data_IF_477507257042
#
_entry.id   IF_477507257042
#
_cell.length_a   1.000
_cell.length_b   1.000
_cell.length_c   1.000
_cell.angle_alpha   90.00
_cell.angle_beta   90.00
_cell.angle_gamma   90.00
#
_symmetry.space_group_name_H-M   'P 1'
#
loop_
_entity.id
_entity.type
_entity.pdbx_description
1 polymer ?
#
# COMPACT_ATOMS: atom_id res chain seq x y z
N UNK A 1 20.21 5.14 -17.07
CA UNK A 1 20.22 6.04 -15.98
C UNK A 1 18.92 6.16 -15.66
N UNK A 2 17.82 6.15 -16.23
CA UNK A 2 16.82 6.01 -15.64
C UNK A 2 16.08 5.18 -15.10
N UNK A 3 16.74 3.52 -15.43
CA UNK A 3 16.33 2.36 -15.07
C UNK A 3 16.47 2.30 -13.47
N UNK A 4 17.08 2.99 -12.85
CA UNK A 4 17.49 2.87 -11.21
C UNK A 4 16.12 3.37 -10.79
N UNK A 5 15.68 4.87 -10.85
CA UNK A 5 14.41 5.35 -10.71
C UNK A 5 13.48 4.63 -10.68
N UNK A 6 13.15 4.29 -12.08
CA UNK A 6 12.04 3.29 -12.36
C UNK A 6 11.52 2.06 -11.89
N UNK A 7 13.14 1.49 -11.33
CA UNK A 7 13.09 -0.12 -10.34
C UNK A 7 12.76 0.77 -8.85
N UNK A 8 13.32 1.53 -8.57
CA UNK A 8 13.31 1.94 -7.08
C UNK A 8 11.82 2.52 -6.98
N UNK A 9 10.98 2.55 -7.67
CA UNK A 9 9.64 3.68 -7.82
C UNK A 9 8.78 2.24 -8.19
N UNK A 10 8.72 0.82 -8.60
CA UNK A 10 7.93 -0.24 -8.75
C UNK A 10 8.43 -1.16 -7.52
N UNK A 11 9.66 -0.89 -7.13
CA UNK A 11 9.58 -1.53 -5.36
C UNK A 11 8.87 -1.14 -4.79
N UNK A 12 8.98 0.56 -4.57
CA UNK A 12 8.28 1.38 -3.76
C UNK A 12 6.65 0.55 -3.61
N UNK A 13 6.19 0.94 -5.03
CA UNK A 13 4.35 0.71 -5.22
C UNK A 13 4.36 -1.29 -4.74
N UNK A 14 5.49 -1.76 -5.28
CA UNK A 14 4.71 -3.19 -4.67
C UNK A 14 4.92 -3.37 -3.12
N UNK A 15 5.81 -2.70 -2.66
CA UNK A 15 6.13 -2.89 -0.96
C UNK A 15 4.07 -2.11 -0.35
N UNK A 16 3.92 -0.66 -0.88
CA UNK A 16 3.05 0.13 -0.40
C UNK A 16 1.52 -1.10 -0.74
N UNK A 17 1.30 -1.33 -1.94
CA UNK A 17 0.49 -2.54 -2.37
C UNK A 17 -0.34 -3.74 -1.44
N UNK A 18 1.36 -4.26 -0.84
CA UNK A 18 1.03 -5.63 -0.14
C UNK A 18 1.25 -5.38 0.93
N UNK A 19 1.44 -4.14 1.62
CA UNK A 19 0.81 -3.88 2.79
C UNK A 19 -0.26 -3.23 3.23
N UNK A 20 -0.75 -2.53 2.10
CA UNK A 20 -2.22 -2.28 1.89
C UNK A 20 -3.28 -3.33 1.88
N UNK A 21 -2.83 -4.58 1.03
CA UNK A 21 -3.82 -5.64 1.16
C UNK A 21 -3.33 -6.09 2.58
N UNK A 22 -2.56 -5.74 3.32
CA UNK A 22 -2.19 -6.83 4.59
C UNK A 22 -3.12 -5.71 5.40
N UNK A 23 -3.16 -4.68 5.23
CA UNK A 23 -3.88 -4.09 6.65
C UNK A 23 -5.52 -3.79 6.26
N UNK A 24 -6.07 -3.87 4.74
CA UNK A 24 -7.02 -4.35 4.73
C UNK A 24 -7.51 -5.31 4.81
N UNK A 25 -7.01 -7.07 4.92
CA UNK A 25 -7.80 -8.05 5.51
C UNK A 25 -7.47 -7.88 7.14
N UNK A 26 -6.66 -7.12 7.93
CA UNK A 26 -6.46 -6.92 9.21
C UNK A 26 -7.78 -6.17 9.80
N UNK A 27 -8.38 -4.86 9.40
CA UNK A 27 -9.34 -4.42 10.00
C UNK A 27 -10.48 -4.75 8.99
N UNK A 28 -10.76 -5.13 7.59
CA UNK A 28 -11.63 -5.39 7.65
C UNK A 28 -12.00 -6.89 6.69
N UNK A 29 -10.88 -7.46 6.80
CA UNK A 29 -11.37 -8.89 6.21
C UNK A 29 -11.07 -9.08 4.93
N UNK A 30 -10.76 -8.06 4.14
CA UNK A 30 -11.01 -8.43 2.66
C UNK A 30 -9.58 -7.53 2.07
N UNK A 31 -9.83 -7.56 0.83
CA UNK A 31 -8.66 -6.94 -0.04
C UNK A 31 -8.58 -5.17 -0.22
N UNK A 32 -7.35 -4.71 -0.15
CA UNK A 32 -7.91 -3.26 -0.68
C UNK A 32 -8.50 -2.83 -1.87
N UNK A 33 -8.54 -3.63 -3.03
CA UNK A 33 -9.48 -2.93 -4.03
C UNK A 33 -10.89 -3.44 -4.00
N UNK A 34 -11.22 -4.23 -2.50
CA UNK A 34 -12.48 -4.39 -2.24
C UNK A 34 -13.26 -3.20 -1.57
N UNK A 35 -12.26 -2.16 -0.98
CA UNK A 35 -12.64 -1.05 0.15
C UNK A 35 -13.61 -0.34 -0.49
N UNK A 36 -13.83 0.40 -0.12
CA UNK A 36 -14.60 1.96 -0.52
C UNK A 36 -13.73 2.92 -0.32
N UNK A 37 -13.83 4.00 -1.26
CA UNK A 37 -12.63 5.29 -1.17
C UNK A 37 -11.98 5.80 0.11
N UNK A 38 -13.20 6.20 1.09
CA UNK A 38 -12.64 6.39 2.15
C UNK A 38 -11.94 5.32 2.97
N UNK A 39 -12.84 4.31 3.03
CA UNK A 39 -11.45 2.89 3.82
C UNK A 39 -9.89 2.84 3.07
N UNK A 40 -10.22 2.98 1.62
CA UNK A 40 -9.04 2.63 0.75
C UNK A 40 -7.60 4.19 1.27
N UNK A 41 -8.42 5.34 1.97
CA UNK A 41 -7.68 6.51 2.12
C UNK A 41 -6.61 6.17 3.50
N UNK A 42 -8.17 5.62 4.36
CA UNK A 42 -7.45 4.93 5.84
C UNK A 42 -5.97 4.07 5.79
N UNK A 43 -6.20 3.04 4.94
CA UNK A 43 -5.40 1.94 4.77
C UNK A 43 -4.69 2.20 3.91
N UNK A 44 -4.15 3.04 2.96
CA UNK A 44 -3.19 3.11 2.66
C UNK A 44 -2.11 4.38 3.33
N UNK A 45 -2.81 5.62 4.43
CA UNK A 45 -2.17 5.78 5.35
C UNK A 45 -1.40 5.41 6.46
N UNK A 46 -1.97 4.56 6.67
CA UNK A 46 -1.56 3.39 7.93
C UNK A 46 -0.25 2.86 6.99
N UNK A 47 -0.30 2.51 5.92
CA UNK A 47 0.60 1.83 5.62
C UNK A 47 1.56 2.58 5.13
N UNK A 48 1.68 3.52 4.25
CA UNK A 48 3.22 4.46 4.63
C UNK A 48 3.26 5.16 6.04
N UNK A 49 2.77 4.92 6.35
CA UNK A 49 2.91 4.76 8.67
C UNK A 49 4.12 4.07 8.75
N UNK A 50 3.36 2.87 8.68
CA UNK A 50 4.14 1.71 8.70
C UNK A 50 5.55 1.49 7.99
N UNK A 51 5.73 1.53 6.79
CA UNK A 51 6.43 1.80 6.40
C UNK A 51 7.68 2.41 6.51
N UNK A 52 7.21 3.66 7.52
CA UNK A 52 7.99 4.92 7.22
C UNK A 52 8.89 5.03 8.85
N UNK A 53 8.12 4.03 9.77
CA UNK A 53 8.55 3.82 10.76
C UNK A 53 9.86 2.78 11.03
#
# INVERSE_FOLDING_TARGET
MNNELIRQSIKSTKRINAMEDKIAKEWYGCSWNELEYDDKELVTDEAYDRLNS
#
